data_IF_660142643250
#
_entry.id   IF_660142643250
#
_cell.length_a   1.000
_cell.length_b   1.000
_cell.length_c   1.000
_cell.angle_alpha   90.00
_cell.angle_beta   90.00
_cell.angle_gamma   90.00
#
_symmetry.space_group_name_H-M   'P 1'
#
loop_
_entity.id
_entity.type
_entity.pdbx_description
1 polymer ?
#
# COMPACT_ATOMS: atom_id res chain seq x y z
N UNK A 1 13.55 -28.15 -18.82
CA UNK A 1 12.12 -27.71 -19.60
C UNK A 1 11.83 -26.84 -18.63
N UNK A 2 10.76 -25.91 -18.72
CA UNK A 2 10.58 -24.71 -17.48
C UNK A 2 9.10 -25.23 -16.63
N UNK A 3 9.23 -25.16 -15.45
CA UNK A 3 7.78 -25.71 -14.76
C UNK A 3 6.75 -25.29 -15.10
N UNK A 4 5.75 -26.46 -14.73
CA UNK A 4 4.15 -25.98 -15.15
C UNK A 4 3.71 -24.73 -14.59
N UNK A 5 4.26 -24.48 -13.28
CA UNK A 5 3.43 -23.50 -12.14
C UNK A 5 4.28 -21.93 -13.16
N UNK A 6 5.44 -21.99 -13.37
CA UNK A 6 6.42 -20.92 -13.89
C UNK A 6 5.30 -20.43 -15.66
N UNK A 7 5.29 -21.74 -16.18
CA UNK A 7 4.35 -21.08 -17.86
C UNK A 7 3.09 -20.89 -17.52
N UNK A 8 2.36 -20.83 -16.13
CA UNK A 8 0.63 -20.89 -15.78
C UNK A 8 1.14 -19.34 -15.57
N UNK A 9 2.18 -18.84 -14.86
CA UNK A 9 2.21 -17.67 -14.10
C UNK A 9 2.60 -16.68 -15.30
N UNK A 10 3.23 -17.19 -15.89
CA UNK A 10 4.10 -16.00 -17.18
C UNK A 10 2.40 -15.70 -18.14
N UNK A 11 2.06 -17.07 -18.28
CA UNK A 11 1.29 -16.96 -19.04
C UNK A 11 -0.60 -15.95 -18.59
N UNK A 12 -0.66 -16.19 -17.55
CA UNK A 12 -2.21 -15.59 -16.67
C UNK A 12 -1.22 -14.39 -16.52
N UNK A 13 0.11 -13.75 -15.92
CA UNK A 13 0.83 -12.91 -16.34
C UNK A 13 0.43 -11.45 -17.44
N UNK A 14 0.69 -12.53 -18.61
CA UNK A 14 0.44 -11.39 -20.24
C UNK A 14 -0.66 -11.39 -20.02
N UNK A 15 -1.69 -12.38 -19.93
CA UNK A 15 -3.15 -11.95 -20.15
C UNK A 15 -3.73 -10.73 -19.31
N UNK A 16 -2.99 -10.42 -17.90
CA UNK A 16 -3.62 -9.97 -16.62
C UNK A 16 -3.17 -8.43 -17.40
N UNK A 17 -1.64 -8.56 -18.27
CA UNK A 17 -1.18 -7.32 -18.57
C UNK A 17 -1.67 -6.16 -19.77
N UNK A 18 -2.35 -7.53 -20.55
CA UNK A 18 -3.00 -7.40 -21.72
C UNK A 18 -4.41 -6.15 -21.36
N UNK A 19 -4.93 -6.15 -20.01
CA UNK A 19 -6.08 -5.71 -19.56
C UNK A 19 -5.51 -4.08 -18.69
N UNK A 20 -4.43 -3.81 -18.85
CA UNK A 20 -3.49 -2.59 -18.50
C UNK A 20 -3.26 -2.61 -17.41
N UNK A 21 -2.99 -3.68 -16.36
CA UNK A 21 -2.57 -3.99 -15.51
C UNK A 21 -0.92 -4.32 -15.01
N UNK A 22 -0.40 -3.51 -14.54
CA UNK A 22 1.37 -3.84 -14.54
C UNK A 22 1.26 -5.04 -13.40
N UNK A 23 1.99 -5.80 -13.86
CA UNK A 23 2.49 -7.21 -13.39
C UNK A 23 4.25 -7.26 -13.17
N UNK A 24 4.75 -8.35 -12.32
CA UNK A 24 5.94 -8.23 -12.06
C UNK A 24 5.91 -10.41 -11.03
N UNK A 25 7.45 -10.75 -11.60
CA UNK A 25 7.34 -12.14 -11.43
C UNK A 25 7.25 -12.30 -9.38
N UNK A 26 6.46 -13.16 -9.26
CA UNK A 26 6.51 -13.55 -7.83
C UNK A 26 6.77 -15.31 -7.34
N UNK A 27 7.59 -15.17 -6.13
CA UNK A 27 8.13 -16.55 -5.64
C UNK A 27 6.90 -17.18 -4.64
N UNK A 28 6.82 -18.21 -4.41
CA UNK A 28 6.00 -19.07 -3.59
C UNK A 28 5.81 -18.50 -2.79
N UNK A 29 6.56 -17.53 -1.94
CA UNK A 29 6.62 -17.00 -0.66
C UNK A 29 5.65 -15.27 -1.27
N UNK A 30 5.42 -15.23 -2.28
CA UNK A 30 4.55 -14.25 -2.35
C UNK A 30 5.46 -13.01 -2.58
N UNK A 31 6.67 -12.91 -2.50
CA UNK A 31 7.35 -12.01 -2.28
C UNK A 31 8.14 -11.71 -3.77
N UNK A 32 8.35 -10.50 -4.60
CA UNK A 32 9.57 -10.58 -5.46
C UNK A 32 10.57 -11.45 -5.95
N UNK A 33 10.29 -11.97 -7.17
CA UNK A 33 11.22 -13.13 -7.47
C UNK A 33 12.31 -12.77 -8.11
N UNK A 34 12.59 -11.50 -8.58
CA UNK A 34 13.96 -11.07 -9.33
C UNK A 34 14.62 -10.29 -7.97
N UNK A 35 15.69 -10.99 -8.04
CA UNK A 35 16.62 -10.81 -6.72
C UNK A 35 17.06 -9.26 -6.88
N UNK A 36 16.77 -8.03 -6.00
CA UNK A 36 17.80 -7.03 -5.98
C UNK A 36 18.39 -6.66 -6.68
N UNK A 37 19.35 -5.75 -6.98
CA UNK A 37 20.77 -5.08 -7.88
C UNK A 37 21.56 -4.74 -6.87
N UNK A 38 20.85 -4.35 -5.45
CA UNK A 38 21.52 -3.67 -4.53
C UNK A 38 21.07 -4.70 -2.88
N UNK A 39 21.12 -5.53 -3.30
CA UNK A 39 20.94 -6.36 -2.09
C UNK A 39 22.30 -6.54 -1.27
N UNK A 40 23.51 -6.57 -1.96
CA UNK A 40 24.35 -6.83 -1.23
C UNK A 40 25.18 -5.62 -0.43
N UNK A 41 24.25 -4.02 -1.14
CA UNK A 41 24.86 -3.19 -0.22
C UNK A 41 24.92 -2.59 1.14
N UNK A 42 25.47 -2.17 1.35
CA UNK A 42 25.99 -2.35 3.04
C UNK A 42 24.92 -1.05 3.70
N UNK A 43 23.94 -0.27 3.27
CA UNK A 43 22.91 0.32 3.07
C UNK A 43 21.90 0.20 2.27
N UNK A 44 20.49 -0.47 2.94
CA UNK A 44 19.54 -0.05 2.08
C UNK A 44 19.03 0.94 1.62
N UNK A 45 18.95 0.93 0.14
CA UNK A 45 18.75 2.22 -0.96
C UNK A 45 17.51 1.77 -0.90
N UNK A 46 16.54 2.94 -1.07
CA UNK A 46 15.31 3.37 -1.68
C UNK A 46 15.32 3.76 -2.69
N UNK A 47 15.74 2.79 -3.30
CA UNK A 47 15.86 2.23 -4.93
C UNK A 47 14.80 1.65 -5.76
N UNK A 48 13.78 2.84 -6.50
CA UNK A 48 12.27 1.86 -6.91
C UNK A 48 12.60 1.75 -8.21
N UNK A 49 14.07 1.43 -8.89
CA UNK A 49 14.17 1.73 -10.08
C UNK A 49 15.12 2.65 -10.95
N UNK A 50 15.44 3.94 -10.35
CA UNK A 50 16.32 4.62 -11.15
C UNK A 50 17.42 4.72 -11.49
N UNK A 51 17.76 3.24 -11.02
CA UNK A 51 19.27 2.50 -11.49
C UNK A 51 19.09 1.92 -12.81
N UNK A 52 18.14 1.99 -12.85
CA UNK A 52 17.77 1.64 -14.63
C UNK A 52 17.88 -0.36 -14.97
N UNK A 53 18.06 -0.80 -13.35
CA UNK A 53 18.09 -2.70 -13.67
C UNK A 53 17.27 -3.31 -12.76
N UNK A 54 16.42 -4.31 -13.17
CA UNK A 54 15.58 -4.59 -12.87
C UNK A 54 15.79 -5.49 -11.32
N UNK A 55 14.84 -5.97 -10.60
CA UNK A 55 14.92 -5.95 -8.98
C UNK A 55 13.97 -5.17 -7.79
N UNK A 56 13.11 -4.25 -8.43
CA UNK A 56 12.84 -3.05 -7.52
C UNK A 56 11.21 -4.22 -6.80
N UNK A 57 10.60 -5.08 -7.49
CA UNK A 57 9.77 -5.87 -7.05
C UNK A 57 8.33 -5.18 -8.09
N UNK A 58 7.53 -4.61 -7.31
CA UNK A 58 6.31 -3.99 -7.50
C UNK A 58 6.85 -2.09 -8.48
N UNK A 59 7.77 -1.98 -8.38
CA UNK A 59 7.83 -1.04 -9.37
C UNK A 59 8.41 -1.25 -10.42
N UNK A 60 8.88 -2.79 -10.55
CA UNK A 60 9.21 -3.02 -11.98
C UNK A 60 8.12 -3.73 -12.74
N UNK A 61 6.76 -3.62 -12.14
CA UNK A 61 5.75 -4.10 -12.55
C UNK A 61 5.54 -3.14 -13.66
N UNK A 62 5.16 -4.14 -15.19
CA UNK A 62 4.65 -3.32 -16.31
C UNK A 62 3.79 -3.94 -17.12
N UNK A 63 3.44 -3.41 -18.00
CA UNK A 63 2.23 -4.39 -19.31
C UNK A 63 3.25 -4.51 -20.44
N UNK A 64 4.48 -3.92 -20.76
CA UNK A 64 5.03 -4.50 -21.99
C UNK A 64 4.99 -5.93 -21.75
N UNK A 65 4.94 -6.63 -22.93
CA UNK A 65 5.32 -8.04 -22.92
C UNK A 65 6.44 -8.50 -22.81
N UNK A 66 7.35 -8.01 -23.60
CA UNK A 66 8.69 -8.23 -23.50
C UNK A 66 9.54 -8.50 -21.99
N UNK A 67 9.15 -7.07 -21.39
CA UNK A 67 9.68 -6.46 -20.23
C UNK A 67 9.23 -7.81 -19.19
N UNK A 68 8.05 -8.10 -19.64
CA UNK A 68 7.37 -9.61 -19.00
C UNK A 68 8.32 -10.61 -18.87
N UNK A 69 8.44 -10.85 -19.70
CA UNK A 69 9.20 -12.10 -20.47
C UNK A 69 10.20 -11.85 -19.73
N UNK A 70 11.09 -11.17 -19.85
CA UNK A 70 12.75 -10.94 -19.82
C UNK A 70 12.63 -11.10 -17.97
N UNK A 71 11.47 -10.49 -17.18
CA UNK A 71 11.59 -10.49 -15.68
C UNK A 71 11.01 -12.17 -15.49
N UNK A 72 10.74 -12.40 -16.16
CA UNK A 72 10.27 -13.83 -15.52
C UNK A 72 11.47 -14.83 -16.20
N UNK A 73 12.02 -14.67 -16.93
CA UNK A 73 13.44 -15.27 -17.53
C UNK A 73 14.79 -15.41 -16.64
N UNK A 74 14.93 -14.21 -15.78
CA UNK A 74 15.51 -13.95 -14.45
C UNK A 74 14.87 -14.37 -13.44
N UNK A 75 14.03 -14.90 -13.27
CA UNK A 75 13.10 -15.89 -12.60
C UNK A 75 12.54 -17.24 -12.42
N UNK A 76 13.46 -17.89 -13.33
CA UNK A 76 12.72 -19.34 -13.51
C UNK A 76 12.24 -20.12 -12.39
N UNK A 77 12.29 -19.84 -11.10
CA UNK A 77 11.78 -20.07 -10.03
C UNK A 77 10.38 -19.60 -9.62
N UNK A 78 9.90 -18.44 -10.41
CA UNK A 78 8.56 -18.12 -10.20
C UNK A 78 7.51 -18.83 -10.62
N UNK A 79 6.72 -18.70 -9.39
CA UNK A 79 5.51 -19.71 -9.50
C UNK A 79 4.22 -18.98 -9.50
N UNK A 80 4.11 -17.60 -9.07
CA UNK A 80 3.40 -16.73 -9.52
C UNK A 80 3.62 -15.27 -10.14
N UNK A 81 2.51 -14.33 -10.02
CA UNK A 81 3.34 -12.47 -10.26
C UNK A 81 2.22 -12.01 -9.25
N UNK A 82 2.38 -10.46 -9.26
CA UNK A 82 1.95 -9.36 -8.43
C UNK A 82 1.75 -8.63 -9.49
N UNK A 83 0.60 -7.89 -9.24
CA UNK A 83 -0.61 -6.97 -10.18
C UNK A 83 -0.20 -5.62 -9.33
N UNK A 84 0.91 -4.27 -9.29
CA UNK A 84 0.78 -3.10 -9.10
C UNK A 84 -0.25 -2.46 -8.63
N UNK A 85 -1.15 -2.01 -7.59
CA UNK A 85 -1.96 -1.39 -7.46
C UNK A 85 -1.75 0.31 -7.45
N UNK A 86 -2.58 0.76 -7.27
CA UNK A 86 -2.63 2.52 -7.64
C UNK A 86 -1.95 2.99 -8.51
N UNK A 87 -1.44 2.58 -9.47
CA UNK A 87 -0.92 3.02 -10.59
C UNK A 87 -2.13 3.49 -12.03
N UNK A 88 -1.85 4.40 -12.56
CA UNK A 88 -2.68 4.46 -13.75
C UNK A 88 -2.49 3.57 -15.14
N UNK A 89 -3.51 3.08 -15.66
CA UNK A 89 -4.63 3.84 -15.98
C UNK A 89 -5.75 3.84 -14.55
N UNK A 90 -5.64 2.64 -13.95
CA UNK A 90 -6.92 2.22 -13.60
C UNK A 90 -6.22 2.52 -12.08
N UNK A 91 -5.95 2.88 -11.10
CA UNK A 91 -5.17 2.95 -9.96
C UNK A 91 -5.56 1.70 -9.05
N UNK A 92 -5.27 0.67 -9.66
CA UNK A 92 -6.31 -0.32 -9.07
C UNK A 92 -5.93 -0.28 -7.46
N UNK A 93 -7.27 -0.78 -6.46
CA UNK A 93 -7.45 -0.94 -5.06
C UNK A 93 -7.71 -2.44 -5.23
N UNK A 94 -6.80 -2.95 -4.75
CA UNK A 94 -7.25 -4.54 -3.95
C UNK A 94 -7.52 -4.46 -2.81
N UNK A 95 -8.70 -4.93 -2.48
CA UNK A 95 -9.70 -5.20 -1.39
C UNK A 95 -9.60 -6.60 -0.83
N UNK A 96 -8.37 -6.93 -0.21
CA UNK A 96 -7.71 -8.49 0.62
C UNK A 96 -8.72 -8.53 1.47
N UNK A 97 -9.28 -9.91 1.78
CA UNK A 97 -10.27 -9.82 2.40
C UNK A 97 -9.85 -11.43 2.90
N UNK A 98 -9.45 -11.30 4.08
CA UNK A 98 -8.60 -12.26 4.99
C UNK A 98 -9.46 -13.07 6.23
N UNK A 99 -9.51 -14.52 6.15
CA UNK A 99 -10.38 -15.58 6.53
C UNK A 99 -9.63 -16.04 7.66
N UNK A 100 -8.35 -15.73 8.11
CA UNK A 100 -7.57 -16.41 8.97
C UNK A 100 -8.16 -15.91 10.66
N UNK A 101 -7.11 -16.16 11.48
CA UNK A 101 -7.28 -15.56 12.87
C UNK A 101 -8.71 -15.45 13.38
N UNK A 102 -9.44 -15.93 13.56
CA UNK A 102 -10.60 -15.65 13.82
C UNK A 102 -11.23 -14.65 12.86
N UNK A 103 -10.78 -13.50 11.96
CA UNK A 103 -11.38 -12.64 10.85
C UNK A 103 -11.84 -13.68 9.80
N UNK A 104 -13.19 -13.20 9.62
CA UNK A 104 -13.79 -13.15 8.52
C UNK A 104 -13.83 -12.05 7.88
N UNK A 105 -13.22 -11.49 6.74
CA UNK A 105 -12.99 -10.39 6.17
C UNK A 105 -14.27 -10.12 5.35
N UNK A 106 -15.22 -10.79 4.87
CA UNK A 106 -16.29 -11.30 4.19
C UNK A 106 -17.41 -10.65 4.96
N UNK A 107 -17.36 -11.11 5.72
CA UNK A 107 -18.76 -10.84 6.78
C UNK A 107 -18.42 -9.47 7.50
N UNK A 108 -17.37 -9.10 7.63
CA UNK A 108 -16.40 -7.80 8.24
C UNK A 108 -16.82 -6.57 7.12
N UNK A 109 -16.53 -7.04 5.66
CA UNK A 109 -16.89 -6.01 4.74
C UNK A 109 -18.39 -5.76 4.49
N UNK A 110 -19.62 -6.92 4.47
CA UNK A 110 -20.66 -7.07 4.40
C UNK A 110 -21.18 -6.24 5.72
N UNK A 111 -20.86 -5.74 6.67
CA UNK A 111 -21.05 -5.17 7.94
C UNK A 111 -20.43 -4.02 7.68
N UNK A 112 -19.65 -3.79 7.47
CA UNK A 112 -18.87 -2.23 6.85
C UNK A 112 -20.08 -1.61 5.62
N UNK A 113 -20.46 -2.42 4.61
CA UNK A 113 -21.33 -1.73 3.48
C UNK A 113 -22.95 -1.52 4.21
N UNK A 114 -23.27 -2.13 4.98
CA UNK A 114 -24.34 -2.02 5.93
C UNK A 114 -24.46 -0.67 6.72
N UNK A 115 -23.56 -0.15 7.79
CA UNK A 115 -22.82 0.49 8.39
C UNK A 115 -22.66 2.15 7.16
N UNK A 116 -22.47 1.72 6.36
CA UNK A 116 -21.89 2.95 6.00
C UNK A 116 -23.27 3.05 4.13
N UNK A 117 -23.84 1.97 4.17
CA UNK A 117 -24.55 2.12 3.03
C UNK A 117 -24.14 2.07 1.54
N UNK A 118 -23.28 1.77 1.47
CA UNK A 118 -22.94 1.28 0.26
C UNK A 118 -22.41 -0.09 -0.13
N UNK A 119 -22.98 -0.78 -1.42
CA UNK A 119 -22.70 -1.97 -2.28
C UNK A 119 -21.46 -2.36 -2.90
N UNK A 120 -20.97 -3.54 -2.46
CA UNK A 120 -20.01 -3.92 -3.43
C UNK A 120 -20.47 -4.08 -5.01
N UNK A 121 -19.95 -3.48 -5.72
CA UNK A 121 -20.08 -3.95 -7.28
C UNK A 121 -19.82 -4.97 -7.75
N UNK A 122 -20.13 -5.92 -8.52
CA UNK A 122 -19.49 -7.32 -9.25
C UNK A 122 -18.65 -6.76 -9.88
N UNK A 123 -17.17 -7.30 -9.68
CA UNK A 123 -16.39 -7.16 -10.25
C UNK A 123 -15.32 -8.53 -10.19
N UNK A 124 -13.81 -8.29 -10.91
CA UNK A 124 -13.12 -9.49 -10.98
C UNK A 124 -12.78 -9.54 -9.21
N UNK A 125 -12.90 -10.97 -8.94
CA UNK A 125 -12.62 -11.93 -7.92
C UNK A 125 -11.74 -12.72 -7.75
N UNK A 126 -10.45 -12.73 -6.74
CA UNK A 126 -9.81 -14.07 -7.04
C UNK A 126 -9.74 -14.48 -5.69
N UNK A 127 -10.09 -16.05 -5.66
CA UNK A 127 -10.07 -16.77 -4.21
C UNK A 127 -8.12 -16.78 -4.05
N UNK A 128 -8.25 -17.11 -2.53
CA UNK A 128 -6.84 -16.52 -2.08
C UNK A 128 -6.76 -18.57 -1.60
N UNK A 129 -5.66 -18.90 -1.33
CA UNK A 129 -5.34 -20.20 -0.95
C UNK A 129 -5.97 -20.82 0.52
N UNK A 130 -5.98 -19.34 1.47
CA UNK A 130 -6.65 -19.90 2.87
C UNK A 130 -8.09 -19.41 2.75
N UNK A 131 -9.10 -19.48 1.74
CA UNK A 131 -10.51 -19.11 1.75
C UNK A 131 -10.68 -17.91 1.28
N UNK A 132 -9.84 -16.84 1.79
CA UNK A 132 -10.59 -15.56 1.88
C UNK A 132 -10.37 -14.89 -0.20
N UNK A 133 -10.45 -13.27 -0.08
CA UNK A 133 -10.65 -13.12 -1.77
C UNK A 133 -9.80 -11.95 -1.75
N UNK A 134 -9.57 -11.84 -2.75
CA UNK A 134 -9.09 -10.24 -3.13
C UNK A 134 -10.35 -9.66 -4.55
N UNK A 135 -10.58 -8.51 -3.79
CA UNK A 135 -11.66 -7.84 -4.96
C UNK A 135 -10.62 -6.70 -5.70
N UNK A 136 -10.97 -6.61 -7.07
CA UNK A 136 -10.23 -5.73 -7.99
C UNK A 136 -11.46 -4.35 -8.03
N UNK A 137 -10.94 -3.52 -7.47
CA UNK A 137 -11.60 -2.20 -8.00
C UNK A 137 -10.60 -1.10 -8.39
N UNK A 138 -11.12 -0.09 -9.24
CA UNK A 138 -10.37 1.21 -9.95
C UNK A 138 -10.83 2.78 -8.85
N UNK A 139 -9.61 3.52 -8.88
CA UNK A 139 -10.24 4.83 -8.37
C UNK A 139 -10.13 5.72 -9.15
N UNK A 140 -10.33 6.95 -8.99
CA UNK A 140 -10.04 8.34 -9.44
C UNK A 140 -8.93 8.51 -9.30
N UNK A 141 -8.03 8.26 -8.68
CA UNK A 141 -6.18 8.73 -8.30
C UNK A 141 -6.27 7.44 -6.83
N UNK A 142 -4.63 7.86 -6.75
CA UNK A 142 -3.95 6.70 -5.74
C UNK A 142 -4.60 6.74 -4.75
N UNK A 143 -4.92 5.55 -4.21
CA UNK A 143 -5.20 4.73 -2.61
C UNK A 143 -4.21 4.57 -1.98
N UNK A 144 -3.88 4.68 -0.89
CA UNK A 144 -2.79 4.35 0.11
C UNK A 144 -2.98 2.80 0.38
N UNK A 145 -2.64 2.23 0.51
CA UNK A 145 -1.73 1.02 1.21
C UNK A 145 -2.42 0.95 2.74
N UNK A 146 -3.21 -0.19 3.37
CA UNK A 146 -3.58 0.39 4.06
C UNK A 146 -3.59 -1.02 5.23
N UNK A 147 -3.59 -1.87 5.82
CA UNK A 147 -4.06 -3.12 6.96
C UNK A 147 -4.80 -2.74 7.99
N UNK A 148 -6.05 -3.84 8.16
CA UNK A 148 -6.79 -3.59 8.96
C UNK A 148 -7.66 -2.45 9.61
N UNK A 149 -7.08 -1.16 8.11
CA UNK A 149 -8.32 -0.06 8.60
C UNK A 149 -9.44 0.19 8.54
N UNK A 150 -9.94 -0.81 7.77
CA UNK A 150 -11.63 -1.06 7.22
C UNK A 150 -12.45 -1.65 8.29
N UNK A 151 -11.60 -2.80 9.01
CA UNK A 151 -12.10 -3.73 10.04
C UNK A 151 -10.96 -5.11 9.79
N UNK A 152 -11.08 -5.78 11.19
CA UNK A 152 -10.74 -6.95 11.28
C UNK A 152 -10.23 -8.01 9.75
N UNK A 153 -9.50 -7.83 9.30
CA UNK A 153 -9.66 -9.13 8.02
C UNK A 153 -9.39 -8.38 7.01
N UNK A 154 -9.39 -7.43 6.60
CA UNK A 154 -9.69 -5.94 5.55
C UNK A 154 -8.15 -5.37 5.44
N UNK A 155 -7.94 -5.17 4.49
CA UNK A 155 -6.81 -5.14 3.84
C UNK A 155 -6.93 -4.20 2.20
N UNK A 156 -6.41 -2.96 2.27
CA UNK A 156 -6.49 -2.46 1.26
C UNK A 156 -5.09 -1.95 0.55
N UNK A 157 -4.74 -2.87 -0.50
CA UNK A 157 -3.76 -2.75 -1.53
C UNK A 157 -4.08 -1.63 -2.71
N UNK A 158 -3.36 -0.51 -1.74
CA UNK A 158 -3.20 0.79 -2.98
C UNK A 158 -1.57 1.12 -3.73
N UNK A 159 -1.47 2.12 -3.34
CA UNK A 159 -0.22 2.83 -4.09
C UNK A 159 0.96 2.31 -3.45
N UNK A 160 2.43 1.48 -4.14
CA UNK A 160 2.92 0.94 -3.70
C UNK A 160 2.92 -0.46 -3.09
N UNK A 161 1.59 -0.94 -3.10
CA UNK A 161 1.24 -1.82 -2.61
C UNK A 161 1.28 -3.05 -3.98
N UNK A 162 0.78 -4.52 -4.07
CA UNK A 162 0.76 -5.42 -4.87
C UNK A 162 -0.62 -6.40 -4.45
N UNK A 163 -1.29 -7.05 -5.23
CA UNK A 163 -2.22 -8.39 -5.00
C UNK A 163 -1.82 -9.32 -5.62
N UNK A 164 -1.80 -10.44 -5.12
CA UNK A 164 -1.25 -12.01 -5.89
C UNK A 164 -2.24 -11.78 -6.87
N UNK A 165 -1.78 -12.67 -8.29
CA UNK A 165 -2.58 -12.40 -9.37
C UNK A 165 -3.28 -13.87 -9.51
N UNK A 166 -4.52 -14.15 -10.25
CA UNK A 166 -4.62 -15.65 -10.81
C UNK A 166 -3.97 -16.64 -11.74
N UNK A 167 -4.08 -18.02 -10.72
CA UNK A 167 -3.10 -18.86 -11.89
C UNK A 167 -1.41 -18.80 -10.42
N UNK A 168 -1.34 -17.79 -9.97
CA UNK A 168 -0.55 -17.90 -8.99
C UNK A 168 -0.09 -19.46 -7.92
N UNK A 169 0.52 -20.23 -7.61
CA UNK A 169 1.03 -21.07 -6.93
C UNK A 169 2.01 -20.52 -5.97
N UNK A 170 1.29 -21.03 -4.44
CA UNK A 170 1.96 -20.23 -3.28
C UNK A 170 2.35 -21.92 -2.40
N UNK A 171 2.99 -21.56 -1.55
CA UNK A 171 3.04 -22.74 -0.50
C UNK A 171 1.87 -23.05 0.41
N UNK A 172 1.09 -22.20 -0.01
CA UNK A 172 -0.23 -21.85 0.81
C UNK A 172 -1.13 -22.52 -0.21
N UNK A 173 -1.03 -22.93 -1.44
CA UNK A 173 -1.74 -23.30 -2.43
C UNK A 173 -2.00 -22.39 -3.41
N UNK A 174 -2.86 -22.26 -4.49
CA UNK A 174 -3.64 -21.45 -5.73
C UNK A 174 -4.43 -20.13 -5.43
N UNK A 175 -4.17 -19.31 -6.08
CA UNK A 175 -4.90 -18.23 -6.40
C UNK A 175 -5.32 -18.36 -7.50
N UNK A 176 -7.46 -18.54 -7.23
CA UNK A 176 -7.73 -18.83 -8.31
C UNK A 176 -8.72 -17.66 -8.67
N UNK A 177 -9.10 -17.46 -9.98
CA UNK A 177 -10.02 -16.79 -10.52
C UNK A 177 -11.72 -16.72 -9.64
N UNK A 178 -12.52 -16.45 -9.45
CA UNK A 178 -13.58 -16.84 -8.92
C UNK A 178 -14.51 -16.93 -10.23
N UNK A 179 -15.22 -18.36 -10.28
CA UNK A 179 -15.85 -18.86 -11.29
C UNK A 179 -16.96 -17.59 -11.53
N UNK A 180 -17.12 -17.00 -12.53
CA UNK A 180 -18.23 -16.17 -13.63
C UNK A 180 -17.85 -14.62 -13.44
N UNK A 181 -16.26 -14.29 -12.34
CA UNK A 181 -15.99 -13.14 -12.83
C UNK A 181 -14.70 -12.69 -13.21
N UNK A 182 -14.13 -13.70 -14.03
CA UNK A 182 -13.19 -13.50 -14.97
C UNK A 182 -13.40 -12.29 -15.94
N UNK A 183 -14.82 -11.82 -16.52
CA UNK A 183 -14.74 -11.55 -17.73
C UNK A 183 -15.56 -10.08 -17.23
N UNK A 184 -16.24 -10.03 -15.40
CA UNK A 184 -16.19 -8.27 -15.08
C UNK A 184 -15.46 -7.23 -15.46
N UNK A 185 -16.11 -6.25 -15.57
CA UNK A 185 -15.05 -5.50 -15.74
C UNK A 185 -14.49 -4.76 -14.25
N UNK A 186 -12.77 -4.11 -14.37
CA UNK A 186 -12.72 -3.65 -12.88
C UNK A 186 -13.46 -2.37 -12.70
N UNK A 187 -14.86 -2.91 -11.56
CA UNK A 187 -15.60 -2.09 -11.29
C UNK A 187 -15.03 -0.83 -10.48
N UNK A 188 -15.74 0.66 -10.50
CA UNK A 188 -15.41 1.72 -9.93
C UNK A 188 -15.51 1.48 -8.08
N UNK A 189 -14.43 1.73 -7.29
CA UNK A 189 -15.03 1.69 -6.07
C UNK A 189 -15.83 2.13 -5.34
N UNK A 190 -16.77 1.71 -4.28
CA UNK A 190 -17.77 2.61 -4.02
C UNK A 190 -16.95 3.84 -3.30
N UNK A 191 -17.73 5.00 -3.46
CA UNK A 191 -17.52 6.56 -2.86
C UNK A 191 -16.80 6.09 -1.11
N UNK A 192 -17.47 5.60 -0.60
CA UNK A 192 -17.95 5.57 0.67
C UNK A 192 -16.64 4.70 0.97
N UNK A 193 -16.04 3.41 0.26
CA UNK A 193 -14.71 2.24 0.96
C UNK A 193 -13.86 3.60 0.51
N UNK A 194 -13.63 4.18 -0.72
CA UNK A 194 -12.69 4.98 -0.83
C UNK A 194 -12.58 6.13 0.48
N UNK A 195 -13.45 7.12 0.85
CA UNK A 195 -13.37 7.66 2.21
C UNK A 195 -13.09 6.96 3.29
N UNK A 196 -13.63 5.93 3.60
CA UNK A 196 -12.90 5.11 4.75
C UNK A 196 -11.84 4.51 4.92
N UNK A 197 -11.10 4.14 3.28
CA UNK A 197 -9.51 3.67 3.15
C UNK A 197 -8.91 5.32 3.32
N UNK A 198 -9.59 6.26 3.16
CA UNK A 198 -8.41 7.48 3.03
C UNK A 198 -7.81 7.73 4.57
N UNK A 199 -6.56 8.17 5.03
CA UNK A 199 -6.35 8.64 6.43
C UNK A 199 -7.48 9.31 7.08
N UNK A 200 -7.96 9.58 8.14
CA UNK A 200 -8.44 10.26 8.93
C UNK A 200 -8.40 12.03 8.62
N UNK A 201 -9.38 12.56 7.69
CA UNK A 201 -8.76 14.10 8.07
C UNK A 201 -8.23 14.54 8.81
N UNK A 202 -7.46 15.55 8.92
CA UNK A 202 -6.40 16.10 9.78
C UNK A 202 -7.75 17.11 10.72
N UNK A 203 -7.78 17.04 12.04
CA UNK A 203 -8.73 17.86 12.72
C UNK A 203 -8.68 19.27 12.31
N UNK A 204 -9.78 19.70 11.44
CA UNK A 204 -9.90 20.62 11.41
C UNK A 204 -9.52 22.38 12.41
N UNK A 205 -8.90 23.33 12.54
CA UNK A 205 -8.75 24.02 13.31
C UNK A 205 -9.98 24.36 13.78
N UNK A 206 -10.16 23.62 15.13
CA UNK A 206 -11.19 24.77 15.84
C UNK A 206 -11.00 25.56 15.78
N UNK A 207 -12.18 26.67 15.28
CA UNK A 207 -12.37 27.90 15.66
C UNK A 207 -12.83 28.14 16.73
N UNK A 208 -11.47 28.37 18.21
CA UNK A 208 -12.03 28.63 19.26
C UNK A 208 -12.63 30.35 19.53
N UNK A 209 -13.91 30.86 19.18
CA UNK A 209 -14.33 32.18 19.49
C UNK A 209 -13.30 32.45 20.76
N UNK A 210 -12.69 33.25 21.00
CA UNK A 210 -11.95 33.66 22.49
C UNK A 210 -10.86 33.67 23.01
N UNK A 211 -9.85 34.31 22.50
CA UNK A 211 -8.82 33.92 23.47
C UNK A 211 -7.73 35.40 22.92
N UNK A 212 -7.11 36.15 23.11
CA UNK A 212 -6.64 37.25 22.73
C UNK A 212 -5.13 36.54 22.35
N UNK A 213 -4.23 37.58 20.71
CA UNK A 213 -3.82 36.63 20.40
C UNK A 213 -2.13 36.09 20.89
N UNK A 214 -1.85 34.93 20.67
CA UNK A 214 -0.46 35.12 21.32
C UNK A 214 0.85 35.08 20.15
N UNK A 215 1.80 35.38 20.56
CA UNK A 215 3.08 35.97 19.63
C UNK A 215 3.34 34.19 18.81
N UNK A 216 3.29 34.42 17.69
CA UNK A 216 3.65 33.55 16.44
C UNK A 216 3.18 32.42 15.97
N UNK A 217 2.29 32.28 15.01
CA UNK A 217 1.64 30.83 14.23
C UNK A 217 2.68 29.99 14.11
N UNK A 218 3.71 29.87 13.78
CA UNK A 218 4.74 28.57 13.86
C UNK A 218 5.05 28.12 14.92
N UNK A 219 4.84 28.75 15.98
CA UNK A 219 5.12 28.05 17.55
C UNK A 219 4.03 27.05 17.98
N UNK A 220 2.85 28.07 17.80
CA UNK A 220 1.64 27.04 18.35
C UNK A 220 1.32 25.80 17.02
N UNK A 221 1.56 25.91 16.29
CA UNK A 221 1.74 24.77 14.98
C UNK A 221 2.85 23.56 14.98
N UNK A 222 3.86 23.97 15.66
CA UNK A 222 4.39 22.89 16.49
C UNK A 222 4.88 22.23 17.45
N UNK A 223 4.02 23.04 18.25
CA UNK A 223 3.64 22.72 19.59
C UNK A 223 2.01 21.21 18.91
N UNK A 224 1.61 21.90 18.27
CA UNK A 224 0.48 20.99 17.96
C UNK A 224 0.83 19.75 17.63
N UNK A 225 1.96 19.86 16.35
CA UNK A 225 2.65 18.63 15.52
C UNK A 225 3.00 17.22 16.97
N UNK A 226 3.89 18.19 17.45
CA UNK A 226 4.63 17.13 19.38
C UNK A 226 3.65 16.62 19.90
N UNK A 227 2.60 17.11 20.05
CA UNK A 227 1.41 16.80 20.54
C UNK A 227 0.39 15.36 19.86
N UNK A 228 0.13 15.80 18.51
CA UNK A 228 -0.46 14.75 18.21
C UNK A 228 0.59 13.46 18.26
N UNK A 229 1.82 13.49 17.92
CA UNK A 229 2.59 12.52 17.82
C UNK A 229 2.80 11.54 19.21
N UNK A 230 2.70 12.56 20.55
CA UNK A 230 2.40 12.32 22.11
C UNK A 230 1.49 11.27 22.44
N UNK A 231 0.39 11.78 21.57
CA UNK A 231 -1.18 10.94 22.12
C UNK A 231 -1.59 10.12 21.08
N UNK A 232 -0.10 9.47 20.47
CA UNK A 232 -0.45 7.96 19.79
C UNK A 232 -0.66 6.79 20.39
N UNK A 233 -1.76 5.70 20.14
CA UNK A 233 -1.67 4.72 21.10
C UNK A 233 -0.99 3.53 19.95
N UNK A 234 -0.76 2.51 21.09
CA UNK A 234 -0.16 0.89 19.98
C UNK A 234 -0.69 0.88 18.78
N UNK A 235 0.06 0.64 17.82
CA UNK A 235 -0.69 0.41 16.21
C UNK A 235 -0.31 1.63 15.55
N UNK A 236 -0.42 2.88 16.13
CA UNK A 236 -0.90 4.19 15.07
C UNK A 236 0.37 4.91 15.29
N UNK A 237 1.52 4.64 16.27
CA UNK A 237 2.87 5.33 16.43
C UNK A 237 3.81 5.74 15.15
N UNK A 238 4.08 5.02 14.36
CA UNK A 238 4.61 5.35 13.32
C UNK A 238 3.93 5.94 11.94
N UNK A 239 2.69 5.45 11.94
CA UNK A 239 2.63 6.16 10.96
C UNK A 239 1.74 7.89 11.39
N UNK A 240 1.36 8.43 12.82
CA UNK A 240 0.98 9.54 13.15
C UNK A 240 2.86 10.22 13.25
N UNK A 241 3.32 9.43 13.69
CA UNK A 241 4.95 10.42 13.67
C UNK A 241 5.35 10.89 12.05
N UNK A 242 5.11 9.78 11.10
CA UNK A 242 5.33 10.38 9.74
C UNK A 242 4.53 11.12 9.10
N UNK A 243 3.28 11.27 9.40
CA UNK A 243 2.24 12.49 9.19
C UNK A 243 2.75 13.89 9.59
N UNK A 244 2.93 13.60 11.07
CA UNK A 244 3.60 14.76 11.50
C UNK A 244 4.87 15.33 11.05
N UNK A 245 5.53 14.54 10.81
CA UNK A 245 6.80 14.62 10.06
C UNK A 245 6.70 15.46 8.72
N UNK A 246 5.81 14.79 7.95
CA UNK A 246 5.43 15.74 6.55
C UNK A 246 5.40 17.05 6.63
N UNK A 247 3.67 17.49 7.63
CA UNK A 247 3.21 18.74 7.94
C UNK A 247 4.45 19.65 8.17
N UNK A 248 5.38 18.87 9.15
CA UNK A 248 6.62 19.99 9.72
C UNK A 248 7.53 20.56 8.26
N UNK A 249 7.52 19.66 7.47
CA UNK A 249 7.93 19.59 6.29
C UNK A 249 7.53 21.00 5.02
N UNK A 250 6.38 20.59 4.94
CA UNK A 250 5.04 21.48 3.66
C UNK A 250 5.09 22.66 4.97
N UNK A 251 5.60 23.32 5.85
CA UNK A 251 5.49 24.28 6.28
C UNK A 251 6.83 24.88 7.20
N UNK A 252 7.67 24.25 6.22
CA UNK A 252 9.45 24.68 5.82
C UNK A 252 9.77 24.74 7.51
N UNK A 253 9.08 23.98 8.42
CA UNK A 253 9.60 23.20 9.75
C UNK A 253 9.91 22.08 10.11
N UNK A 254 10.68 21.47 8.67
CA UNK A 254 10.60 20.14 9.13
C UNK A 254 12.25 19.54 9.63
N UNK A 255 13.18 20.79 9.53
CA UNK A 255 14.41 20.35 10.16
C UNK A 255 14.39 20.96 12.00
N UNK A 256 13.72 21.73 11.97
CA UNK A 256 13.81 22.54 13.79
C UNK A 256 13.17 21.15 14.02
N UNK A 257 12.04 20.67 14.01
CA UNK A 257 10.58 19.85 14.49
C UNK A 257 10.98 18.62 14.45
N UNK A 258 12.03 18.10 13.65
CA UNK A 258 12.72 16.70 13.53
C UNK A 258 13.12 16.10 15.10
N UNK A 259 13.80 16.81 15.31
CA UNK A 259 14.75 16.09 16.90
C UNK A 259 13.47 16.03 17.88
N UNK A 260 12.27 16.99 18.00
CA UNK A 260 11.26 16.95 19.23
C UNK A 260 10.14 15.88 18.71
N UNK A 261 10.06 15.94 17.08
CA UNK A 261 9.07 14.66 17.01
C UNK A 261 10.02 13.09 16.96
N UNK A 262 10.88 13.10 16.76
CA UNK A 262 11.30 11.74 17.27
C UNK A 262 11.48 12.20 18.73
N UNK A 263 11.93 12.40 19.58
CA UNK A 263 11.60 12.44 21.24
C UNK A 263 10.25 12.50 21.50
N UNK A 264 9.35 12.60 20.93
CA UNK A 264 7.93 12.62 21.38
C UNK A 264 7.48 10.82 21.14
N UNK A 265 7.71 10.73 20.04
CA UNK A 265 7.42 9.32 19.11
C UNK A 265 8.33 8.10 20.06
N UNK A 266 9.46 8.37 20.33
CA UNK A 266 10.37 7.36 21.62
C UNK A 266 9.40 7.39 22.93
N UNK A 267 8.78 8.54 23.44
CA UNK A 267 8.15 8.55 24.54
C UNK A 267 7.11 7.72 24.75
N UNK A 268 6.20 7.24 23.28
CA UNK A 268 4.94 6.98 22.72
C UNK A 268 5.22 5.03 22.87
N UNK A 269 6.97 5.23 22.75
CA UNK A 269 7.08 3.55 22.59
C UNK A 269 7.62 3.31 21.06
N UNK A 270 8.13 4.25 20.34
CA UNK A 270 9.11 3.33 19.32
C UNK A 270 10.44 3.58 19.14
N UNK A 271 11.29 2.72 18.44
CA UNK A 271 12.54 2.62 18.83
C UNK A 271 13.08 4.12 18.08
N UNK A 272 14.15 4.69 19.15
CA UNK A 272 14.58 5.82 18.02
C UNK A 272 15.35 6.18 16.62
N UNK A 273 15.66 4.73 16.17
CA UNK A 273 16.13 4.78 14.96
C UNK A 273 14.98 4.59 13.95
N UNK A 274 14.05 3.76 14.86
CA UNK A 274 12.65 3.66 13.38
C UNK A 274 11.67 5.01 13.98
N UNK A 275 11.90 6.04 14.75
CA UNK A 275 11.43 7.38 14.99
C UNK A 275 12.11 8.50 13.80
N UNK A 276 13.10 8.31 14.13
CA UNK A 276 14.50 8.89 13.33
C UNK A 276 14.33 9.03 11.78
N UNK A 277 14.76 7.47 11.44
CA UNK A 277 13.80 6.98 9.85
C UNK A 277 12.35 7.13 9.61
N UNK A 278 11.63 7.07 10.48
CA UNK A 278 10.47 7.78 9.49
C UNK A 278 10.18 9.45 9.34
N UNK A 279 10.93 10.04 10.26
CA UNK A 279 10.92 11.21 10.31
C UNK A 279 11.74 11.91 8.89
N UNK A 280 12.67 11.62 8.85
CA UNK A 280 14.11 11.69 7.17
C UNK A 280 13.10 11.24 6.20
N UNK A 281 12.09 9.93 6.04
CA UNK A 281 11.34 9.40 4.89
C UNK A 281 10.39 10.10 4.38
N UNK A 282 9.44 11.04 5.67
CA UNK A 282 8.81 12.29 5.09
C UNK A 282 10.21 13.67 4.71
N UNK A 283 10.90 13.88 5.28
CA UNK A 283 11.02 15.02 4.33
C UNK A 283 11.64 14.77 3.03
N UNK A 284 12.51 13.62 2.61
CA UNK A 284 12.67 12.94 1.51
C UNK A 284 11.59 12.86 0.45
N UNK A 285 10.34 12.60 0.87
CA UNK A 285 9.11 12.54 0.13
C UNK A 285 9.09 13.77 0.00
N UNK A 286 9.66 14.92 0.54
CA UNK A 286 8.64 16.33 0.49
C UNK A 286 8.94 17.07 -0.26
N UNK A 287 10.98 16.61 -0.25
CA UNK A 287 12.14 17.47 -1.32
C UNK A 287 11.86 16.85 -2.34
N UNK A 288 10.94 15.96 -2.67
CA UNK A 288 10.59 15.19 -4.46
C UNK A 288 9.42 16.17 -5.18
N UNK A 289 8.56 17.00 -4.15
CA UNK A 289 8.03 17.71 -4.74
C UNK A 289 7.49 18.97 -5.30
N UNK A 290 8.93 19.55 -4.86
CA UNK A 290 9.23 21.06 -5.55
C UNK A 290 9.72 20.94 -6.52
N UNK A 291 9.20 21.60 -7.66
CA UNK A 291 9.31 21.27 -9.24
C UNK A 291 10.77 22.00 -8.97
#
# INVERSE_FOLDING_TARGET
>A
MPRPDHIRALHTALLTALRGLPVFPLSRTKLPAVRSPHRDEPRSTDCRGECGRPGHGVYDATTDPDRIRALFAMAPWATGYGIACGRAPHHLVGVDLDVKHGADGMAALAALAGRHGFAMPPTVTVRTPSGGRHLWLTAPGPVPNSAGRLGPGIDVRGAGGYVVGPGSRTVAGHYLLEPGTARHPLAPAPPALLLLAAPPAPPSPSTGEGAAPPRHPAEKRAAALIRFVLDSREGERNGRLFWAACRAYDAGLGDALAPALVTAAVHTGLGEREAAATVASAGRLRAAVEP
#
